data_IF_878358254287
#
_entry.id   IF_878358254287
#
_cell.length_a   1.000
_cell.length_b   1.000
_cell.length_c   1.000
_cell.angle_alpha   90.00
_cell.angle_beta   90.00
_cell.angle_gamma   90.00
#
_symmetry.space_group_name_H-M   'P 1'
#
loop_
_entity.id
_entity.type
_entity.pdbx_description
1 polymer ?
#
# COMPACT_ATOMS: atom_id res chain seq x y z
N UNK A 1 -9.20 26.49 -58.59
CA UNK A 1 -8.00 26.31 -57.48
C UNK A 1 -8.36 26.92 -56.44
N UNK A 2 -9.48 28.38 -56.76
CA UNK A 2 -9.73 28.94 -55.27
C UNK A 2 -10.70 28.44 -54.51
N UNK A 3 -12.06 27.33 -54.80
CA UNK A 3 -13.23 26.97 -54.59
C UNK A 3 -12.63 25.99 -53.39
N UNK A 4 -11.48 24.85 -53.33
CA UNK A 4 -11.15 24.22 -52.76
C UNK A 4 -10.52 24.17 -51.34
N UNK A 5 -9.28 25.96 -51.23
CA UNK A 5 -9.09 26.29 -50.28
C UNK A 5 -9.86 26.84 -49.25
N UNK A 6 -11.02 27.19 -49.73
CA UNK A 6 -12.37 28.16 -48.92
C UNK A 6 -12.93 27.34 -48.16
N UNK A 7 -13.58 26.06 -48.67
CA UNK A 7 -14.34 24.63 -47.88
C UNK A 7 -13.12 24.48 -47.18
N UNK A 8 -11.76 24.21 -47.33
CA UNK A 8 -10.78 23.63 -46.10
C UNK A 8 -10.65 24.33 -44.75
N UNK A 9 -10.75 25.60 -45.18
CA UNK A 9 -10.97 26.80 -43.83
C UNK A 9 -11.89 26.60 -43.15
N UNK A 10 -13.36 26.45 -43.65
CA UNK A 10 -14.41 26.88 -43.05
C UNK A 10 -14.53 25.43 -42.43
N UNK A 11 -14.27 24.07 -42.48
CA UNK A 11 -14.37 23.22 -42.25
C UNK A 11 -13.08 23.18 -41.11
N UNK A 12 -12.27 23.93 -40.24
CA UNK A 12 -11.22 23.84 -39.63
C UNK A 12 -11.67 24.82 -38.77
N UNK A 13 -12.35 25.98 -38.95
CA UNK A 13 -12.86 26.74 -37.75
C UNK A 13 -14.23 26.18 -37.25
N UNK A 14 -14.82 25.08 -38.06
CA UNK A 14 -15.93 24.72 -37.30
C UNK A 14 -15.23 23.14 -36.22
N UNK A 15 -14.25 22.82 -37.19
CA UNK A 15 -13.34 21.67 -35.70
C UNK A 15 -12.97 22.66 -34.56
N UNK A 16 -12.52 23.18 -34.68
CA UNK A 16 -11.61 24.69 -33.62
C UNK A 16 -12.54 25.04 -32.93
N UNK A 17 -13.76 25.25 -32.93
CA UNK A 17 -15.40 25.99 -32.42
C UNK A 17 -15.75 24.80 -31.53
N UNK A 18 -16.04 23.55 -32.16
CA UNK A 18 -16.52 23.08 -31.57
C UNK A 18 -16.19 21.56 -30.27
N UNK A 19 -14.23 21.83 -30.62
CA UNK A 19 -13.79 21.12 -29.75
C UNK A 19 -13.55 22.02 -28.19
N UNK A 20 -14.88 22.54 -27.13
CA UNK A 20 -14.24 22.56 -25.89
C UNK A 20 -14.04 21.50 -25.31
N UNK A 21 -12.93 21.47 -24.78
CA UNK A 21 -12.16 19.98 -24.09
C UNK A 21 -13.75 20.16 -22.60
N UNK A 22 -14.04 18.89 -22.56
CA UNK A 22 -14.73 18.92 -21.71
C UNK A 22 -13.74 18.40 -20.18
N UNK A 23 -13.48 19.98 -19.67
CA UNK A 23 -12.60 19.90 -18.55
C UNK A 23 -13.63 19.45 -17.54
N UNK A 24 -13.24 18.59 -16.99
CA UNK A 24 -14.17 17.81 -16.07
C UNK A 24 -13.33 18.80 -14.62
N UNK A 25 -13.83 19.45 -14.19
CA UNK A 25 -13.01 19.79 -13.00
C UNK A 25 -12.22 19.14 -12.34
N UNK A 26 -10.62 18.74 -11.91
CA UNK A 26 -10.13 17.63 -10.78
C UNK A 26 -11.33 17.38 -9.30
N UNK A 27 -11.06 16.39 -9.10
CA UNK A 27 -11.98 16.31 -8.04
C UNK A 27 -11.63 17.18 -6.90
N UNK A 28 -12.13 17.96 -5.85
CA UNK A 28 -11.95 18.50 -4.69
C UNK A 28 -10.52 18.42 -4.22
N UNK A 29 -9.59 18.81 -3.92
CA UNK A 29 -8.37 18.50 -3.51
C UNK A 29 -8.71 17.66 -2.13
N UNK A 30 -8.02 16.59 -2.02
CA UNK A 30 -8.30 15.76 -0.54
C UNK A 30 -7.89 16.87 0.78
N UNK A 31 -8.82 17.18 1.38
CA UNK A 31 -8.71 18.24 2.34
C UNK A 31 -8.15 17.58 3.48
N UNK A 32 -6.73 17.66 3.57
CA UNK A 32 -5.63 16.74 4.58
C UNK A 32 -6.53 16.97 6.09
N UNK A 33 -6.86 17.90 6.06
CA UNK A 33 -7.12 18.59 7.57
C UNK A 33 -8.84 18.20 8.09
N UNK A 34 -9.48 17.68 7.20
CA UNK A 34 -11.01 17.40 7.20
C UNK A 34 -11.15 16.13 7.42
N UNK A 35 -10.74 15.31 6.39
CA UNK A 35 -11.04 14.12 6.15
C UNK A 35 -9.77 13.04 6.90
N UNK A 36 -9.19 13.51 7.73
CA UNK A 36 -8.20 12.65 8.93
C UNK A 36 -8.68 11.71 9.09
N UNK A 37 -9.08 10.70 10.10
CA UNK A 37 -9.64 9.83 10.84
C UNK A 37 -8.65 9.98 11.71
N UNK A 38 -8.54 10.43 12.93
CA UNK A 38 -7.76 10.35 13.92
C UNK A 38 -7.88 8.72 15.11
N UNK A 39 -8.68 8.33 15.05
CA UNK A 39 -9.46 7.20 15.79
C UNK A 39 -8.93 6.39 14.97
N UNK A 40 -9.19 6.02 13.99
CA UNK A 40 -8.53 5.12 12.39
C UNK A 40 -7.06 4.78 12.73
N UNK A 41 -6.11 5.95 13.09
CA UNK A 41 -4.98 6.35 12.55
C UNK A 41 -4.52 5.59 14.18
N UNK A 42 -5.11 6.44 15.42
CA UNK A 42 -4.48 5.55 16.56
C UNK A 42 -4.53 4.21 16.90
N UNK A 43 -5.81 4.05 16.16
CA UNK A 43 -6.30 1.95 15.92
C UNK A 43 -5.01 1.37 15.20
N UNK A 44 -4.82 2.04 13.81
CA UNK A 44 -3.92 1.69 13.11
C UNK A 44 -1.81 1.69 13.49
N UNK A 45 -1.77 2.41 14.65
CA UNK A 45 -0.78 2.42 15.50
C UNK A 45 -0.50 1.49 16.55
N UNK A 46 -1.59 1.20 16.82
CA UNK A 46 -1.51 0.39 18.15
C UNK A 46 -0.79 -0.87 17.41
N UNK A 47 -1.54 -1.36 16.50
CA UNK A 47 -0.90 -2.44 15.75
C UNK A 47 0.73 -2.44 15.05
N UNK A 48 0.96 -1.25 14.73
CA UNK A 48 2.00 -1.04 14.16
C UNK A 48 3.09 -1.17 15.69
N UNK A 49 2.70 -0.69 16.34
CA UNK A 49 3.95 -0.86 17.43
C UNK A 49 3.36 -2.34 17.95
N UNK A 50 2.52 -2.86 17.98
CA UNK A 50 2.58 -4.09 18.05
C UNK A 50 3.58 -5.15 17.74
N UNK A 51 4.18 -5.08 16.26
CA UNK A 51 4.79 -5.43 15.73
C UNK A 51 6.52 -5.63 16.58
N UNK A 52 6.51 -4.53 17.26
CA UNK A 52 7.32 -4.59 17.83
C UNK A 52 7.96 -5.23 19.23
N UNK A 53 6.95 -5.42 19.88
CA UNK A 53 6.41 -6.16 20.99
C UNK A 53 7.31 -7.88 20.67
N UNK A 54 7.68 -8.19 21.79
CA UNK A 54 8.27 -9.36 22.07
C UNK A 54 7.06 -10.67 22.36
N UNK A 55 5.57 -10.02 22.90
CA UNK A 55 4.35 -10.69 22.88
C UNK A 55 3.57 -9.47 22.55
N UNK A 56 3.04 -9.56 21.22
CA UNK A 56 1.91 -8.20 20.69
C UNK A 56 0.56 -8.69 21.13
N UNK A 57 0.00 -10.15 22.12
CA UNK A 57 -1.22 -10.48 22.28
C UNK A 57 -2.22 -9.17 23.24
N UNK A 58 -0.92 -8.62 24.14
CA UNK A 58 -1.99 -7.97 24.77
C UNK A 58 -2.20 -6.03 23.93
N UNK A 59 -1.49 -6.13 22.98
CA UNK A 59 -1.62 -4.92 22.00
C UNK A 59 -2.66 -4.74 21.13
N UNK A 60 -2.95 -6.56 21.01
CA UNK A 60 -4.62 -6.99 20.53
C UNK A 60 -5.97 -6.96 20.85
N UNK A 61 -5.14 -7.43 22.40
CA UNK A 61 -6.46 -7.60 23.27
C UNK A 61 -7.33 -6.08 23.21
N UNK A 62 -6.71 -4.89 23.77
CA UNK A 62 -7.20 -3.77 23.52
C UNK A 62 -8.39 -2.97 22.54
N UNK A 63 -8.03 -3.61 21.57
CA UNK A 63 -8.62 -3.59 20.07
C UNK A 63 -9.71 -4.78 19.95
N UNK A 64 -9.75 -5.57 21.16
CA UNK A 64 -10.52 -6.61 20.96
C UNK A 64 -10.00 -8.00 19.25
N UNK A 65 -8.87 -7.55 19.31
CA UNK A 65 -8.23 -8.41 18.19
C UNK A 65 -7.35 -9.51 18.07
N UNK A 66 -7.76 -10.52 17.25
CA UNK A 66 -7.60 -12.23 17.68
C UNK A 66 -6.23 -12.15 16.74
N UNK A 67 -5.08 -12.83 16.90
CA UNK A 67 -4.38 -13.24 16.26
C UNK A 67 -4.11 -14.57 15.08
N UNK A 68 -4.61 -13.78 13.77
CA UNK A 68 -4.48 -15.72 12.68
C UNK A 68 -2.94 -16.06 12.67
N UNK A 69 -2.03 -15.20 12.39
CA UNK A 69 -0.48 -15.99 12.30
C UNK A 69 0.68 -14.31 12.34
N UNK A 70 1.32 -14.87 12.96
CA UNK A 70 2.55 -14.50 13.02
C UNK A 70 3.41 -14.70 12.60
N UNK A 71 4.52 -14.34 11.80
CA UNK A 71 5.48 -14.98 11.46
C UNK A 71 7.13 -13.69 11.78
N UNK A 72 8.02 -14.58 11.95
CA UNK A 72 9.56 -13.77 12.30
C UNK A 72 10.55 -14.78 11.06
N UNK A 73 10.65 -14.02 9.97
CA UNK A 73 11.51 -14.63 9.04
C UNK A 73 12.36 -14.01 8.28
N UNK A 74 13.80 -14.36 7.91
CA UNK A 74 14.13 -13.73 6.90
C UNK A 74 13.92 -13.01 5.78
N UNK A 75 13.75 -12.04 5.42
CA UNK A 75 12.99 -11.26 4.47
C UNK A 75 14.17 -10.19 3.96
N UNK A 76 15.09 -10.25 3.90
CA UNK A 76 16.06 -9.42 3.55
C UNK A 76 17.40 -9.64 2.79
N UNK A 77 18.31 -8.99 1.66
CA UNK A 77 19.40 -9.56 1.17
C UNK A 77 20.29 -9.17 2.34
N UNK A 78 20.21 -8.81 3.92
CA UNK A 78 20.89 -8.17 4.89
C UNK A 78 20.62 -9.68 5.91
N UNK A 79 19.73 -10.70 5.95
CA UNK A 79 19.33 -11.78 6.66
C UNK A 79 18.57 -10.70 8.15
N UNK A 80 18.62 -9.84 7.82
CA UNK A 80 17.31 -9.47 8.90
C UNK A 80 15.77 -9.95 8.98
N UNK A 81 15.67 -10.18 9.93
CA UNK A 81 14.08 -10.70 10.30
C UNK A 81 12.97 -9.84 9.87
N UNK A 82 12.51 -9.94 8.99
CA UNK A 82 10.83 -9.36 9.00
C UNK A 82 10.34 -10.00 10.25
N UNK A 83 9.40 -9.41 10.98
CA UNK A 83 8.09 -9.56 11.60
C UNK A 83 6.81 -9.07 11.01
N UNK A 84 6.16 -9.45 10.99
CA UNK A 84 4.95 -9.30 10.44
C UNK A 84 3.74 -10.16 11.22
N UNK A 85 2.29 -9.86 11.68
CA UNK A 85 1.10 -10.38 11.93
C UNK A 85 0.20 -10.12 11.16
N UNK A 86 -0.87 -11.10 11.03
CA UNK A 86 -2.50 -10.74 10.38
C UNK A 86 -3.23 -11.16 11.62
N UNK A 87 -3.72 -9.77 12.18
CA UNK A 87 -5.36 -10.06 13.28
C UNK A 87 -6.59 -9.74 12.24
N UNK A 88 -7.50 -10.15 13.32
CA UNK A 88 -8.76 -9.58 12.95
C UNK A 88 -9.57 -9.38 13.95
N UNK A 89 -10.59 -8.11 14.01
CA UNK A 89 -11.20 -8.12 14.53
C UNK A 89 -12.94 -8.08 14.26
N UNK A 90 -14.01 -7.40 14.59
CA UNK A 90 -15.12 -7.64 13.91
C UNK A 90 -15.61 -6.71 12.71
N UNK A 91 -14.61 -5.48 13.02
CA UNK A 91 -14.93 -5.22 11.70
C UNK A 91 -13.29 -5.10 10.26
N UNK A 92 -12.89 -5.75 11.11
CA UNK A 92 -11.20 -5.65 10.09
C UNK A 92 -10.34 -6.53 10.07
N UNK A 93 -9.83 -7.22 9.00
CA UNK A 93 -8.88 -7.80 8.87
C UNK A 93 -7.18 -7.22 8.46
N UNK A 94 -6.40 -7.08 9.61
CA UNK A 94 -5.47 -6.36 9.87
C UNK A 94 -3.76 -7.14 9.39
N UNK A 95 -3.35 -6.32 7.89
CA UNK A 95 -1.64 -6.77 8.48
C UNK A 95 -1.02 -5.37 9.13
N UNK A 96 -0.03 -6.32 9.52
CA UNK A 96 0.68 -5.54 10.37
C UNK A 96 2.31 -5.52 9.65
N UNK A 97 3.36 -5.08 9.54
CA UNK A 97 4.52 -5.03 9.65
C UNK A 97 5.29 -4.37 10.32
N UNK A 98 6.31 -4.96 11.20
CA UNK A 98 7.33 -4.29 11.88
C UNK A 98 8.51 -3.54 10.76
N UNK A 99 8.75 -2.50 11.16
CA UNK A 99 10.21 -2.05 10.79
C UNK A 99 11.56 -2.25 11.50
N UNK A 100 12.66 -1.88 10.77
CA UNK A 100 14.25 -2.10 11.81
C UNK A 100 14.29 -1.71 12.98
N UNK A 101 14.55 -2.83 13.86
CA UNK A 101 15.00 -2.31 15.32
C UNK A 101 16.43 -2.02 15.83
N UNK A 102 17.76 -2.54 14.43
CA UNK A 102 18.69 -1.51 15.02
C UNK A 102 19.24 -0.83 14.03
N UNK A 103 19.41 0.33 14.61
CA UNK A 103 20.91 1.52 14.07
C UNK A 103 20.47 2.25 12.62
N UNK A 104 20.01 3.36 13.02
CA UNK A 104 20.00 4.62 11.57
C UNK A 104 21.52 4.08 10.47
N UNK A 105 22.64 3.50 10.73
CA UNK A 105 23.12 2.84 9.99
C UNK A 105 22.87 2.12 8.67
N UNK A 106 22.20 1.07 9.33
CA UNK A 106 21.49 -0.05 8.40
C UNK A 106 20.26 0.42 7.69
N UNK A 107 19.60 1.84 7.95
CA UNK A 107 18.95 2.47 7.37
C UNK A 107 19.69 3.03 6.04
N UNK A 108 20.82 3.70 6.28
CA UNK A 108 21.53 4.36 5.53
C UNK A 108 22.03 3.79 4.22
N UNK A 109 22.74 2.42 4.76
CA UNK A 109 23.14 1.11 4.03
C UNK A 109 22.09 0.55 3.10
N UNK A 110 20.87 0.73 3.43
CA UNK A 110 19.24 0.39 2.62
C UNK A 110 19.28 1.53 1.70
N UNK A 111 19.26 2.61 2.06
CA UNK A 111 19.09 4.10 1.26
C UNK A 111 20.13 3.51 -0.43
N UNK A 112 21.60 3.23 0.42
CA UNK A 112 22.47 3.00 -0.54
C UNK A 112 22.25 2.17 -1.70
N UNK A 113 21.72 0.86 -1.25
CA UNK A 113 21.34 -0.39 -1.70
C UNK A 113 19.97 -0.12 -2.60
N UNK A 114 19.20 1.03 -2.35
CA UNK A 114 18.61 1.99 -3.15
C UNK A 114 18.53 2.13 -4.46
N UNK A 115 20.11 2.57 -4.69
CA UNK A 115 20.66 3.16 -6.05
C UNK A 115 20.21 1.60 -7.04
N UNK A 116 20.29 0.55 -7.05
CA UNK A 116 20.32 -0.56 -7.71
C UNK A 116 18.66 -0.24 -8.62
N UNK A 117 19.38 -0.69 -10.08
CA UNK A 117 17.53 -0.42 -10.62
C UNK A 117 16.32 -0.65 -10.23
N UNK A 118 15.24 0.06 -9.92
CA UNK A 118 14.18 -0.38 -9.38
C UNK A 118 13.23 -1.50 -10.86
N UNK A 119 12.52 -2.44 -9.94
CA UNK A 119 12.32 -3.58 -10.32
C UNK A 119 10.50 -3.15 -10.91
N UNK A 120 10.49 -3.75 -11.84
CA UNK A 120 8.52 -3.71 -12.58
C UNK A 120 7.90 -4.12 -11.07
N UNK A 121 7.12 -3.50 -10.80
CA UNK A 121 5.88 -4.16 -9.46
C UNK A 121 4.75 -4.45 -10.70
N UNK A 122 3.98 -5.49 -10.00
CA UNK A 122 2.93 -5.94 -10.76
C UNK A 122 1.61 -5.25 -10.30
N UNK A 123 1.45 -4.56 -9.56
CA UNK A 123 0.64 -3.39 -9.23
C UNK A 123 0.74 -1.87 -10.12
N UNK A 124 1.57 -1.88 -10.80
CA UNK A 124 1.97 -0.74 -11.81
C UNK A 124 2.83 -0.44 -11.53
N UNK A 125 3.73 0.64 -12.22
CA UNK A 125 5.32 1.24 -12.64
C UNK A 125 6.77 0.44 -11.70
N UNK A 126 7.66 1.04 -10.24
CA UNK A 126 8.27 0.34 -10.38
C UNK A 126 9.01 0.66 -9.45
N UNK A 127 9.31 -0.23 -8.31
CA UNK A 127 9.70 -0.26 -6.79
C UNK A 127 11.44 -0.09 -6.82
N UNK A 128 11.73 0.12 -5.82
CA UNK A 128 13.00 -0.26 -4.98
C UNK A 128 13.34 -1.67 -4.68
N UNK A 129 14.48 -2.22 -5.49
CA UNK A 129 14.30 -3.64 -5.59
C UNK A 129 14.46 -4.30 -4.23
N UNK A 130 15.11 -3.63 -3.07
CA UNK A 130 15.10 -4.62 -1.74
C UNK A 130 13.62 -4.35 -1.39
N UNK A 131 12.40 -3.41 -1.02
CA UNK A 131 11.29 -3.53 -0.81
C UNK A 131 10.36 -4.69 -1.66
N UNK A 132 10.89 -5.20 -2.86
CA UNK A 132 10.13 -5.93 -3.56
C UNK A 132 10.29 -6.94 -2.83
N UNK A 133 11.95 -7.59 -2.93
CA UNK A 133 12.62 -8.51 -2.41
C UNK A 133 11.78 -9.11 -1.07
N UNK A 134 11.56 -8.32 -0.30
CA UNK A 134 11.03 -8.68 1.69
C UNK A 134 9.65 -8.62 1.09
N UNK A 135 9.03 -7.79 0.46
CA UNK A 135 7.46 -7.87 0.17
C UNK A 135 6.97 -9.06 -0.40
N UNK A 136 8.03 -9.75 -1.35
CA UNK A 136 8.20 -10.74 -1.78
C UNK A 136 8.00 -12.65 -1.53
N UNK A 137 8.96 -12.23 -0.04
CA UNK A 137 8.89 -13.41 0.57
C UNK A 137 7.96 -13.10 1.83
N UNK A 138 7.47 -11.85 2.20
CA UNK A 138 5.86 -12.27 2.73
C UNK A 138 5.26 -12.75 2.37
N UNK A 139 4.76 -12.15 1.02
CA UNK A 139 3.73 -12.51 0.14
C UNK A 139 3.69 -14.09 -0.33
N UNK A 140 4.92 -14.47 -0.54
CA UNK A 140 4.79 -15.85 -1.02
C UNK A 140 5.07 -17.04 -0.30
N UNK A 141 6.27 -16.49 0.96
CA UNK A 141 6.64 -17.72 2.07
C UNK A 141 5.89 -17.96 2.94
N UNK A 142 5.46 -16.50 3.65
CA UNK A 142 4.43 -16.56 4.72
C UNK A 142 2.92 -16.88 4.14
N UNK A 143 2.86 -17.18 2.63
CA UNK A 143 1.21 -16.85 1.97
C UNK A 143 0.41 -15.63 2.80
N UNK A 144 0.82 -14.58 2.85
CA UNK A 144 -0.31 -13.51 3.48
C UNK A 144 -1.11 -13.14 2.42
N UNK A 145 -1.01 -12.43 1.26
CA UNK A 145 -1.79 -12.71 -0.12
C UNK A 145 -3.03 -13.92 0.42
N UNK A 146 -2.65 -15.01 0.32
CA UNK A 146 -3.36 -15.74 0.17
C UNK A 146 -4.24 -16.28 1.75
N UNK A 147 -3.82 -16.11 2.60
CA UNK A 147 -4.16 -16.05 4.18
C UNK A 147 -5.77 -14.53 4.05
N UNK A 148 -5.42 -13.44 3.46
CA UNK A 148 -5.98 -12.40 4.00
C UNK A 148 -7.16 -12.52 2.79
N UNK A 149 -6.91 -13.02 1.52
CA UNK A 149 -8.04 -13.70 0.24
C UNK A 149 -9.18 -14.46 1.50
N UNK A 150 -9.01 -15.55 1.97
CA UNK A 150 -9.49 -16.51 2.58
C UNK A 150 -10.10 -15.77 4.11
N UNK A 151 -9.61 -15.18 4.65
CA UNK A 151 -10.31 -14.09 5.71
C UNK A 151 -11.00 -13.19 5.16
N UNK A 152 -11.41 -12.55 4.18
CA UNK A 152 -12.09 -11.72 3.34
C UNK A 152 -13.19 -12.39 2.65
N UNK A 153 -12.78 -13.77 2.29
CA UNK A 153 -14.21 -14.66 1.93
C UNK A 153 -14.56 -14.81 2.56
N UNK A 154 -14.49 -15.27 4.24
CA UNK A 154 -15.06 -15.61 5.30
C UNK A 154 -16.08 -14.41 5.79
N UNK A 155 -15.26 -13.24 5.37
CA UNK A 155 -15.64 -11.67 6.32
C UNK A 155 -15.76 -11.13 5.32
N UNK A 156 -16.69 -11.15 4.66
CA UNK A 156 -17.10 -10.58 3.33
C UNK A 156 -17.34 -8.74 3.91
N UNK A 157 -18.09 -8.42 5.02
CA UNK A 157 -18.10 -7.13 5.08
C UNK A 157 -17.22 -7.05 6.45
N UNK A 158 -15.72 -6.84 6.42
CA UNK A 158 -15.03 -6.99 7.14
C UNK A 158 -14.02 -6.17 5.87
N UNK A 159 -13.26 -4.91 6.57
CA UNK A 159 -12.46 -4.06 6.05
C UNK A 159 -10.75 -4.33 5.89
N UNK A 160 -10.08 -3.84 5.25
CA UNK A 160 -8.33 -4.58 5.18
C UNK A 160 -8.14 -3.15 5.54
N UNK A 161 -6.96 -3.52 6.81
CA UNK A 161 -6.37 -2.77 7.07
C UNK A 161 -4.31 -3.10 7.12
N UNK A 162 -3.98 -2.52 6.53
CA UNK A 162 -2.53 -2.32 6.16
C UNK A 162 -1.67 -1.55 6.62
N UNK A 163 -0.70 -1.69 7.92
CA UNK A 163 -0.38 -0.51 8.65
C UNK A 163 1.59 -1.16 8.79
N UNK A 164 2.22 -0.47 9.39
CA UNK A 164 3.43 -0.58 9.81
C UNK A 164 4.34 0.78 9.40
N UNK A 165 5.74 0.76 10.31
CA UNK A 165 6.20 1.77 10.63
C UNK A 165 7.94 1.38 10.17
N UNK A 166 8.13 2.92 9.53
CA UNK A 166 9.53 2.98 8.76
C UNK A 166 9.73 1.94 7.24
N UNK A 167 10.33 1.01 7.51
CA UNK A 167 10.41 -0.33 6.66
C UNK A 167 8.92 -0.46 6.53
N UNK A 168 8.24 -0.94 7.52
CA UNK A 168 6.91 -1.64 7.85
C UNK A 168 5.94 -1.02 7.03
N UNK A 169 5.55 0.32 6.99
CA UNK A 169 5.43 1.48 6.15
C UNK A 169 5.35 1.35 4.54
N UNK A 170 6.41 1.08 4.22
CA UNK A 170 7.33 0.74 3.02
C UNK A 170 6.61 -0.83 2.07
N UNK A 171 6.39 -1.53 2.97
CA UNK A 171 6.18 -3.00 3.02
C UNK A 171 4.82 -3.08 2.76
N UNK A 172 3.78 -2.64 4.00
CA UNK A 172 2.48 -2.68 3.91
C UNK A 172 1.94 -2.02 2.60
N UNK A 173 3.13 -0.85 1.65
CA UNK A 173 1.94 0.22 0.97
C UNK A 173 2.52 -0.32 -0.42
N UNK A 174 3.48 -1.91 -0.43
CA UNK A 174 3.46 -2.34 -1.56
C UNK A 174 2.17 -3.40 -1.26
N UNK A 175 2.12 -4.16 -0.34
CA UNK A 175 1.24 -5.39 0.15
C UNK A 175 -0.09 -5.18 -0.14
N UNK A 176 -0.91 -3.92 0.07
CA UNK A 176 -1.81 -3.22 -0.15
C UNK A 176 -2.10 -3.42 -1.89
N UNK A 177 -1.21 -2.43 -2.67
CA UNK A 177 -1.01 -2.57 -3.49
C UNK A 177 -1.41 -3.60 -4.31
N UNK A 178 -0.37 -4.38 -3.94
CA UNK A 178 -0.65 -6.29 -4.21
C UNK A 178 -2.12 -6.79 -4.57
N UNK A 179 -2.09 -6.89 -2.73
CA UNK A 179 -3.88 -7.25 -2.49
C UNK A 179 -5.28 -6.83 -3.58
N UNK A 180 -4.84 -5.44 -4.03
CA UNK A 180 -5.80 -5.23 -4.46
C UNK A 180 -5.53 -5.15 -5.89
N UNK A 181 -4.72 -5.04 -6.47
CA UNK A 181 -4.60 -5.98 -7.97
C UNK A 181 -4.40 -7.39 -8.12
N UNK A 182 -4.36 -8.08 -7.44
CA UNK A 182 -4.97 -9.26 -7.30
C UNK A 182 -5.81 -9.93 -7.19
N UNK A 183 -6.92 -8.91 -6.59
CA UNK A 183 -8.16 -9.64 -5.83
C UNK A 183 -9.08 -7.88 -6.03
N UNK A 184 -9.28 -7.53 -7.19
CA UNK A 184 -9.89 -6.29 -7.89
C UNK A 184 -11.14 -6.63 -8.25
N UNK A 185 -11.34 -8.08 -8.29
CA UNK A 185 -12.89 -8.77 -8.21
C UNK A 185 -13.82 -9.15 -7.06
N UNK A 186 -12.73 -9.29 -5.80
CA UNK A 186 -13.16 -9.78 -4.61
C UNK A 186 -13.43 -8.81 -3.63
N UNK A 187 -12.72 -7.59 -3.52
CA UNK A 187 -12.51 -6.82 -2.59
C UNK A 187 -12.91 -5.41 -3.77
N UNK A 188 -14.00 -3.90 -3.04
CA UNK A 188 -13.68 -2.77 -3.78
C UNK A 188 -12.67 -1.95 -3.21
N UNK A 189 -11.96 -1.05 -3.90
CA UNK A 189 -10.68 -0.03 -3.74
C UNK A 189 -10.85 0.40 -2.47
N UNK A 190 -12.42 1.03 -1.95
CA UNK A 190 -12.90 1.35 -0.59
C UNK A 190 -12.53 0.59 1.15
N UNK A 191 -12.19 -0.20 0.53
CA UNK A 191 -12.39 -1.30 1.56
C UNK A 191 -11.34 -1.48 1.83
N UNK A 192 -9.67 -1.34 1.52
CA UNK A 192 -8.96 -1.40 1.25
C UNK A 192 -8.43 0.48 2.32
N UNK A 193 -7.59 0.16 3.24
CA UNK A 193 -7.04 0.93 3.91
C UNK A 193 -5.75 0.78 3.97
N UNK A 194 -4.71 1.91 3.62
CA UNK A 194 -3.34 2.30 3.87
C UNK A 194 -2.63 2.91 5.06
N UNK A 195 -2.39 2.89 6.30
CA UNK A 195 -2.15 4.01 7.51
C UNK A 195 -0.70 3.48 7.83
N UNK A 196 0.41 4.33 7.49
CA UNK A 196 1.76 4.03 7.36
C UNK A 196 2.25 5.35 8.10
N UNK A 197 3.34 5.03 9.18
CA UNK A 197 4.19 6.07 10.32
C UNK A 197 5.48 5.98 9.39
N UNK A 198 5.78 7.35 8.96
CA UNK A 198 7.27 7.05 8.47
C UNK A 198 7.47 6.56 7.20
N UNK A 199 6.25 6.37 6.47
CA UNK A 199 7.19 5.38 5.35
C UNK A 199 8.23 6.16 4.06
N UNK A 200 9.07 5.45 4.41
CA UNK A 200 10.23 5.66 3.18
C UNK A 200 9.63 5.84 1.73
N UNK A 201 10.49 6.82 1.00
CA UNK A 201 9.84 5.92 -0.77
C UNK A 201 9.91 4.88 -2.09
N UNK A 202 8.87 4.31 -1.56
CA UNK A 202 8.83 3.04 -2.56
C UNK A 202 9.01 3.05 -3.91
N UNK A 203 9.04 3.76 -4.81
CA UNK A 203 8.61 3.75 -6.28
C UNK A 203 8.80 4.71 -6.96
N UNK A 204 8.43 5.00 -8.28
CA UNK A 204 8.49 5.73 -8.78
C UNK A 204 7.52 6.25 -9.39
N UNK A 205 6.93 7.32 -10.02
CA UNK A 205 5.27 7.73 -10.83
C UNK A 205 5.25 7.09 -11.83
N UNK A 206 4.08 6.34 -11.31
CA UNK A 206 3.19 5.28 -12.86
C UNK A 206 2.85 6.24 -13.99
#
# INVERSE_FOLDING_TARGET
MIIQSIFCLIIFVLYSVLAIPLWNPPPPAFNWTTDYDRELAEFALDFAAGTYATHPLPCLIKNKAKMIKRVQLSCDLFHDECWAYIAVTEEWIILAIRGTRTKLQLIMELVETMSAPKKRFPAGGSVQRYFFSAIESLWKEAKFGKILRELKQQNPSARLLFTGHSLGGALVSLASSLFAYQHRHLVDPSEIFLITFGQPRVGNQV
#
